data_IF_783040083065
#
_entry.id   IF_783040083065
#
_cell.length_a   1.000
_cell.length_b   1.000
_cell.length_c   1.000
_cell.angle_alpha   90.00
_cell.angle_beta   90.00
_cell.angle_gamma   90.00
#
_symmetry.space_group_name_H-M   'P 1'
#
loop_
_entity.id
_entity.type
_entity.pdbx_description
1 polymer ?
#
# COMPACT_ATOMS: atom_id res chain seq x y z
N UNK A 1 1.46 -0.18 -13.34
CA UNK A 1 1.97 0.14 -11.89
C UNK A 1 0.34 -0.64 -10.78
N UNK A 2 0.85 -1.30 -10.04
CA UNK A 2 -0.44 -2.30 -9.76
C UNK A 2 0.12 -2.55 -8.00
N UNK A 3 -0.49 -2.96 -6.71
CA UNK A 3 -0.37 -3.21 -6.12
C UNK A 3 -0.66 -5.24 -5.52
N UNK A 4 0.31 -5.64 -4.67
CA UNK A 4 -0.18 -6.89 -4.11
C UNK A 4 -0.18 -7.08 -2.84
N UNK A 5 -1.33 -7.81 -2.35
CA UNK A 5 -1.68 -8.29 -1.19
C UNK A 5 -1.44 -9.37 -0.95
N UNK A 6 -0.44 -9.62 0.31
CA UNK A 6 0.09 -10.37 0.85
C UNK A 6 -1.51 -11.35 1.79
N UNK A 7 -1.66 -12.68 1.54
CA UNK A 7 -2.55 -13.58 1.70
C UNK A 7 -2.33 -14.00 3.00
N UNK A 8 -1.01 -14.20 3.67
CA UNK A 8 -0.90 -14.75 4.67
C UNK A 8 -0.97 -13.23 6.09
N UNK A 9 -0.69 -12.18 5.53
CA UNK A 9 -0.88 -11.10 6.51
C UNK A 9 -2.40 -10.73 6.62
N UNK A 10 -2.80 -10.53 5.31
CA UNK A 10 -4.32 -10.23 5.26
C UNK A 10 -5.14 -10.93 6.00
N UNK A 11 -6.29 -10.04 6.96
CA UNK A 11 -6.72 -10.39 8.33
C UNK A 11 -8.41 -10.67 7.65
N UNK A 12 -8.45 -10.04 6.54
CA UNK A 12 -9.76 -10.13 5.54
C UNK A 12 -11.31 -8.56 6.31
N UNK A 13 -10.28 -7.89 6.66
CA UNK A 13 -11.03 -6.76 7.36
C UNK A 13 -12.10 -6.12 5.89
N UNK A 14 -11.71 -5.76 4.66
CA UNK A 14 -11.99 -5.63 3.51
C UNK A 14 -11.96 -3.85 3.46
N UNK A 15 -11.62 -3.27 4.84
CA UNK A 15 -11.24 -2.19 4.28
C UNK A 15 -10.86 -1.24 3.06
N UNK A 16 -9.66 -1.75 2.65
CA UNK A 16 -9.12 -1.74 1.61
C UNK A 16 -10.03 -1.36 0.01
N UNK A 17 -11.35 -2.28 0.41
CA UNK A 17 -12.37 -2.64 -0.64
C UNK A 17 -13.27 -1.33 -0.87
N UNK A 18 -13.50 -0.65 0.39
CA UNK A 18 -13.82 0.42 0.47
C UNK A 18 -13.22 1.83 0.15
N UNK A 19 -12.45 1.77 0.36
CA UNK A 19 -11.75 3.19 0.24
C UNK A 19 -10.32 2.82 -1.27
N UNK A 20 -11.10 1.85 -2.30
CA UNK A 20 -10.41 1.89 -3.31
C UNK A 20 -11.11 2.59 -4.65
N UNK A 21 -10.52 4.10 -5.45
CA UNK A 21 -12.43 4.57 -5.89
C UNK A 21 -11.84 3.86 -7.28
N UNK A 22 -10.97 3.41 -7.55
CA UNK A 22 -11.26 2.25 -9.19
C UNK A 22 -12.26 1.13 -8.71
N UNK A 23 -12.60 0.71 -7.42
CA UNK A 23 -13.50 -0.45 -6.90
C UNK A 23 -12.26 -1.69 -7.63
N UNK A 24 -11.58 -2.12 -7.70
CA UNK A 24 -10.38 -2.95 -8.38
C UNK A 24 -10.27 -4.11 -7.18
N UNK A 25 -10.44 -4.18 -6.16
CA UNK A 25 -10.19 -4.45 -5.14
C UNK A 25 -11.43 -5.28 -4.89
N UNK A 26 -11.83 -7.05 -4.73
CA UNK A 26 -12.05 -7.54 -4.87
C UNK A 26 -12.27 -8.66 -3.32
N UNK A 27 -13.25 -8.92 -2.71
CA UNK A 27 -13.31 -10.35 -1.85
C UNK A 27 -13.35 -11.87 -2.29
N UNK A 28 -12.37 -12.66 -2.06
CA UNK A 28 -12.42 -14.04 -2.10
C UNK A 28 -12.35 -14.77 -1.03
N UNK A 29 -13.24 -15.54 -0.76
CA UNK A 29 -12.54 -16.67 0.53
C UNK A 29 -11.90 -15.74 1.70
N UNK A 30 -13.17 -15.14 2.02
CA UNK A 30 -12.38 -14.15 3.23
C UNK A 30 -11.85 -13.12 2.98
N UNK A 31 -10.75 -13.27 2.08
CA UNK A 31 -9.24 -12.21 1.96
C UNK A 31 -9.64 -11.37 0.38
N UNK A 32 -8.77 -9.81 0.65
CA UNK A 32 -8.89 -9.28 -0.45
C UNK A 32 -7.86 -9.77 -1.52
N UNK A 33 -8.23 -9.25 -2.72
CA UNK A 33 -7.64 -9.39 -3.96
C UNK A 33 -7.63 -8.47 -4.82
N UNK A 34 -6.53 -8.21 -5.14
CA UNK A 34 -6.64 -7.24 -6.80
C UNK A 34 -7.14 -8.09 -7.77
N UNK A 35 -8.37 -7.47 -8.41
CA UNK A 35 -9.46 -8.31 -9.75
C UNK A 35 -8.51 -7.73 -10.62
N UNK A 36 -8.96 -6.40 -10.92
CA UNK A 36 -8.08 -5.66 -12.11
C UNK A 36 -6.73 -4.74 -11.74
N UNK A 37 -5.67 -5.46 -11.76
CA UNK A 37 -4.32 -4.58 -11.71
C UNK A 37 -3.69 -3.31 -12.76
N UNK A 38 -4.01 -3.92 -13.76
CA UNK A 38 -3.44 -2.66 -14.92
C UNK A 38 -4.51 -1.61 -15.07
N UNK A 39 -5.63 -1.64 -14.49
CA UNK A 39 -6.36 -0.62 -14.50
C UNK A 39 -5.98 0.61 -13.11
N UNK A 40 -5.16 -0.35 -11.78
CA UNK A 40 -4.86 0.30 -10.90
C UNK A 40 -4.23 2.00 -10.98
N UNK A 41 -4.65 2.79 -10.74
CA UNK A 41 -4.06 4.22 -10.79
C UNK A 41 -2.53 4.91 -9.49
N UNK A 42 -2.40 3.71 -8.89
CA UNK A 42 -1.44 3.89 -7.92
C UNK A 42 -1.45 4.78 -6.97
N UNK A 43 -3.00 5.18 -6.53
CA UNK A 43 -3.14 6.52 -5.71
C UNK A 43 -2.74 6.11 -4.04
N UNK A 44 -2.17 4.96 -3.93
CA UNK A 44 -1.31 4.26 -2.39
C UNK A 44 -3.16 4.39 -1.07
N UNK A 45 -4.09 4.88 -1.32
CA UNK A 45 -5.38 4.83 -1.01
C UNK A 45 -5.43 3.32 -0.14
N UNK A 46 -5.60 2.09 -0.79
CA UNK A 46 -5.60 1.10 -0.26
C UNK A 46 -3.97 0.65 0.75
N UNK A 47 -3.04 1.11 0.22
CA UNK A 47 -1.72 0.98 0.97
C UNK A 47 -2.09 1.59 2.35
N UNK A 48 -2.13 2.59 2.28
CA UNK A 48 -2.04 3.52 3.76
C UNK A 48 -3.23 3.01 5.07
N UNK A 49 -4.83 2.45 4.05
CA UNK A 49 -5.90 2.21 4.65
C UNK A 49 -5.57 0.78 5.32
N UNK A 50 -4.64 0.03 5.27
CA UNK A 50 -4.24 -1.48 5.46
C UNK A 50 -3.52 -1.72 6.65
N UNK A 51 -4.25 -1.76 7.59
CA UNK A 51 -3.89 -1.35 9.35
C UNK A 51 -2.44 -2.39 9.68
N UNK A 52 -2.89 -3.66 9.21
CA UNK A 52 -2.16 -4.68 9.24
C UNK A 52 -0.62 -5.08 7.59
N UNK A 53 -0.05 -3.49 7.30
CA UNK A 53 0.59 -3.45 6.25
C UNK A 53 0.43 -4.38 5.66
N UNK A 54 -0.24 -5.42 4.74
CA UNK A 54 -0.33 -6.59 4.08
C UNK A 54 -0.96 -6.19 2.83
N UNK A 55 -0.29 -4.76 2.27
CA UNK A 55 -0.30 -4.40 0.90
C UNK A 55 0.63 -3.49 0.24
N UNK A 56 1.78 -4.16 -0.31
CA UNK A 56 2.79 -3.30 -0.80
C UNK A 56 2.34 -3.21 -2.41
N UNK A 57 2.64 -1.73 -2.55
CA UNK A 57 2.65 -1.05 -4.01
C UNK A 57 3.73 -1.03 -4.74
N UNK A 58 3.72 -1.80 -6.10
CA UNK A 58 5.35 -1.36 -6.87
C UNK A 58 5.37 -0.18 -7.53
N UNK A 59 6.66 0.45 -7.20
CA UNK A 59 7.11 1.51 -7.86
C UNK A 59 7.83 0.76 -9.24
N UNK A 60 7.07 1.72 -9.84
CA UNK A 60 7.66 1.21 -11.34
C UNK A 60 8.71 2.60 -11.81
N UNK A 61 9.65 2.01 -12.66
CA UNK A 61 10.42 2.82 -13.58
C UNK A 61 10.00 4.25 -13.87
N UNK A 62 9.09 3.82 -14.21
CA UNK A 62 8.10 5.70 -15.07
C UNK A 62 8.19 6.57 -13.99
N UNK A 63 7.90 6.16 -12.44
CA UNK A 63 8.39 7.26 -11.68
C UNK A 63 9.52 7.26 -10.95
N UNK A 64 10.35 6.65 -11.34
CA UNK A 64 11.85 6.18 -10.83
C UNK A 64 12.09 5.25 -9.53
N UNK A 65 10.88 4.27 -9.72
CA UNK A 65 11.24 3.42 -8.49
C UNK A 65 12.04 2.53 -8.51
N UNK A 66 12.44 1.94 -9.60
CA UNK A 66 13.39 1.13 -10.25
C UNK A 66 13.26 -0.47 -9.44
N UNK A 67 11.77 -0.63 -9.56
CA UNK A 67 11.35 -1.87 -8.87
C UNK A 67 11.37 -2.06 -7.37
N UNK A 68 11.29 -1.15 -6.49
CA UNK A 68 11.05 -1.07 -5.31
C UNK A 68 9.75 -0.88 -4.61
N UNK A 69 8.79 -1.30 -3.46
CA UNK A 69 7.82 -1.77 -2.97
C UNK A 69 7.88 -0.60 -2.21
N UNK A 70 6.47 -0.04 -1.92
CA UNK A 70 6.06 1.04 -0.84
C UNK A 70 5.33 0.03 0.21
N UNK A 71 5.10 0.69 1.47
CA UNK A 71 4.02 -0.08 2.27
C UNK A 71 3.81 1.32 3.53
N UNK A 72 2.74 0.85 4.28
CA UNK A 72 3.17 1.55 5.44
C UNK A 72 2.79 0.79 6.93
N UNK A 73 3.73 1.12 7.81
CA UNK A 73 3.37 0.83 9.27
C UNK A 73 3.11 2.31 9.97
N UNK A 74 2.44 1.81 11.02
CA UNK A 74 2.03 3.15 11.98
C UNK A 74 2.66 2.82 13.31
N UNK A 75 2.94 4.25 13.97
CA UNK A 75 3.13 3.65 15.22
C UNK A 75 2.68 5.31 15.73
N UNK A 76 1.35 5.06 16.78
CA UNK A 76 0.38 5.88 17.20
C UNK A 76 -0.39 6.66 15.79
N UNK A 77 -0.02 7.89 15.78
CA UNK A 77 0.01 9.22 14.77
C UNK A 77 0.84 9.35 13.73
N UNK A 78 1.78 8.52 13.52
CA UNK A 78 3.38 8.32 12.51
C UNK A 78 2.89 7.85 11.57
N UNK A 79 2.80 7.95 10.22
CA UNK A 79 2.69 6.96 9.28
C UNK A 79 4.03 6.66 8.86
N UNK A 80 5.11 5.61 8.89
CA UNK A 80 6.41 5.00 8.26
C UNK A 80 5.71 5.10 7.42
N UNK A 81 6.56 5.59 5.96
CA UNK A 81 6.36 4.84 4.44
C UNK A 81 7.64 4.23 4.39
N UNK A 82 7.52 3.31 3.68
CA UNK A 82 8.94 2.14 3.91
C UNK A 82 8.85 1.95 2.54
N UNK A 83 9.87 1.99 1.89
CA UNK A 83 10.45 1.80 0.41
C UNK A 83 11.60 1.32 0.83
N UNK A 84 11.00 -0.54 0.24
CA UNK A 84 11.85 -1.76 0.16
C UNK A 84 12.81 -1.46 -1.55
N UNK A 85 13.94 -0.97 -1.23
CA UNK A 85 14.38 -1.46 -2.69
C UNK A 85 14.84 -2.67 -3.38
N UNK A 86 15.46 -3.12 -4.57
CA UNK A 86 15.78 -4.52 -5.08
C UNK A 86 16.80 -5.26 -4.21
N UNK A 87 17.56 -4.38 -3.26
CA UNK A 87 18.80 -4.78 -3.35
C UNK A 87 18.40 -4.68 -0.91
N UNK A 88 16.96 -4.92 -1.30
CA UNK A 88 16.49 -5.20 0.34
C UNK A 88 16.24 -4.21 1.40
N UNK A 89 17.23 -3.15 0.79
CA UNK A 89 17.84 -2.01 1.65
C UNK A 89 15.82 -1.27 1.77
N UNK A 90 15.86 -0.85 3.13
CA UNK A 90 14.26 -0.28 3.54
C UNK A 90 14.90 1.36 3.49
N UNK A 91 14.32 2.23 2.94
CA UNK A 91 14.27 3.67 3.41
C UNK A 91 12.95 3.94 3.88
N UNK A 92 12.88 4.57 5.00
CA UNK A 92 11.58 5.10 5.57
C UNK A 92 11.27 7.08 5.75
N UNK A 93 10.11 7.25 5.69
CA UNK A 93 9.74 8.76 5.36
C UNK A 93 8.46 8.43 6.69
N UNK A 94 8.72 9.50 7.82
CA UNK A 94 7.97 9.62 8.70
C UNK A 94 6.74 10.84 8.31
N UNK A 95 5.56 10.97 8.76
CA UNK A 95 4.47 11.47 8.29
C UNK A 95 3.40 11.69 9.14
N UNK A 96 3.59 12.95 10.03
CA UNK A 96 2.26 12.82 10.95
C UNK A 96 0.87 13.24 10.35
N UNK A 97 0.00 12.15 10.58
CA UNK A 97 -1.28 12.14 9.45
C UNK A 97 -2.02 13.60 10.26
N UNK A 98 -1.47 13.71 11.45
CA UNK A 98 -2.34 14.68 12.09
C UNK A 98 -1.84 16.29 11.67
N UNK A 99 -0.72 16.20 10.89
CA UNK A 99 0.02 17.72 10.32
C UNK A 99 0.84 16.96 8.96
N UNK A 100 0.29 16.55 8.58
CA UNK A 100 0.59 15.96 7.14
C UNK A 100 1.40 16.85 6.31
N UNK A 101 1.24 18.33 5.82
CA UNK A 101 1.35 19.02 5.33
C UNK A 101 2.55 20.50 6.13
N UNK A 102 3.90 19.68 7.04
CA UNK A 102 4.73 20.44 7.63
C UNK A 102 5.73 20.14 6.33
N UNK A 103 5.68 21.18 5.40
CA UNK A 103 6.63 21.92 4.39
C UNK A 103 8.07 22.35 4.93
#
# INVERSE_FOLDING_TARGET
>A
MSIKINQEKCVGCLSCILVCPGSLIKEKDGKAYIKYPKDCWGCASCVKECKVCAIDYYLGADIGGNGSKLNVSYEGDILHWNITKGDGSVLVIDVNSKDSNQY
#
